data_IF_919216107871
#
_entry.id   IF_919216107871
#
_cell.length_a   1.000
_cell.length_b   1.000
_cell.length_c   1.000
_cell.angle_alpha   90.00
_cell.angle_beta   90.00
_cell.angle_gamma   90.00
#
_symmetry.space_group_name_H-M   'P 1'
#
loop_
_entity.id
_entity.type
_entity.pdbx_description
1 polymer ?
#
# COMPACT_ATOMS: atom_id res chain seq x y z
N UNK A 1 -14.08 26.50 -9.72
CA UNK A 1 -13.66 25.85 -8.53
C UNK A 1 -13.99 24.48 -7.87
N UNK A 2 -12.60 24.05 -7.87
CA UNK A 2 -12.18 22.66 -7.68
C UNK A 2 -12.92 22.62 -6.05
N UNK A 3 -13.91 22.10 -5.16
CA UNK A 3 -13.95 22.23 -4.04
C UNK A 3 -13.14 20.69 -3.45
N UNK A 4 -11.77 21.11 -3.13
CA UNK A 4 -10.95 20.47 -2.40
C UNK A 4 -11.35 20.08 -0.80
N UNK A 5 -10.93 19.31 -0.67
CA UNK A 5 -11.56 19.18 0.79
C UNK A 5 -11.06 20.01 1.84
N UNK A 6 -11.65 20.61 2.77
CA UNK A 6 -11.18 21.39 3.90
C UNK A 6 -10.31 20.75 4.94
N UNK A 7 -9.20 21.54 5.48
CA UNK A 7 -8.61 21.03 6.22
C UNK A 7 -9.06 20.29 7.55
N UNK A 8 -10.37 20.67 7.58
CA UNK A 8 -11.59 19.70 8.93
C UNK A 8 -11.72 18.37 8.20
N UNK A 9 -12.49 18.33 6.95
CA UNK A 9 -12.72 16.76 6.75
C UNK A 9 -11.37 16.30 6.36
N UNK A 10 -10.01 16.57 5.87
CA UNK A 10 -8.83 15.99 6.27
C UNK A 10 -8.38 15.51 7.49
N UNK A 11 -8.54 16.16 8.28
CA UNK A 11 -8.56 15.66 10.12
C UNK A 11 -9.95 14.84 10.54
N UNK A 12 -10.46 14.49 9.75
CA UNK A 12 -11.95 13.77 9.96
C UNK A 12 -11.64 11.92 9.28
N UNK A 13 -10.91 12.71 7.98
CA UNK A 13 -10.63 11.66 7.52
C UNK A 13 -9.00 10.36 7.76
N UNK A 14 -8.35 11.48 8.72
CA UNK A 14 -7.11 11.02 8.51
C UNK A 14 -7.06 10.47 10.32
N UNK A 15 -8.13 10.59 11.03
CA UNK A 15 -8.84 10.14 12.49
C UNK A 15 -9.61 8.85 11.93
N UNK A 16 -10.42 8.72 11.12
CA UNK A 16 -11.09 7.37 10.62
C UNK A 16 -9.87 6.32 9.94
N UNK A 17 -8.56 7.00 9.70
CA UNK A 17 -7.75 6.06 8.90
C UNK A 17 -7.08 5.56 9.75
N UNK A 18 -6.87 6.21 11.11
CA UNK A 18 -6.01 5.89 12.21
C UNK A 18 -6.74 4.94 12.96
N UNK A 19 -8.32 4.99 12.95
CA UNK A 19 -9.04 4.34 13.95
C UNK A 19 -9.40 2.47 13.05
N UNK A 20 -8.93 2.54 11.84
CA UNK A 20 -8.89 1.45 11.04
C UNK A 20 -7.56 1.00 11.27
N UNK A 21 -6.56 1.80 11.21
CA UNK A 21 -5.10 1.08 11.68
C UNK A 21 -5.42 -0.26 13.32
N UNK A 22 -6.38 1.02 14.10
CA UNK A 22 -6.17 0.35 15.15
C UNK A 22 -7.13 -0.94 15.34
N UNK A 23 -8.27 -0.86 14.37
CA UNK A 23 -9.12 -1.91 14.79
C UNK A 23 -8.48 -3.47 13.68
N UNK A 24 -7.65 -2.55 12.38
CA UNK A 24 -7.05 -3.98 12.04
C UNK A 24 -6.27 -4.63 12.89
N UNK A 25 -5.56 -4.38 13.88
CA UNK A 25 -4.33 -4.66 14.74
C UNK A 25 -5.21 -5.41 15.95
N UNK A 26 -6.52 -5.07 16.33
CA UNK A 26 -7.13 -5.25 17.62
C UNK A 26 -7.79 -6.38 17.23
N UNK A 27 -8.21 -6.48 15.88
CA UNK A 27 -9.08 -7.87 15.18
C UNK A 27 -8.35 -8.79 14.17
N UNK A 28 -7.14 -8.39 14.38
CA UNK A 28 -6.06 -9.46 13.07
C UNK A 28 -6.50 -10.05 12.22
N UNK A 29 -6.77 -8.78 11.06
CA UNK A 29 -6.78 -8.87 9.95
C UNK A 29 -5.88 -7.50 9.76
N UNK A 30 -5.48 -7.69 8.03
CA UNK A 30 -4.57 -6.67 7.61
C UNK A 30 -5.01 -5.78 6.59
N UNK A 31 -5.07 -4.80 6.26
CA UNK A 31 -5.77 -4.30 5.47
C UNK A 31 -5.13 -3.85 3.94
N UNK A 32 -5.99 -4.20 2.74
CA UNK A 32 -4.93 -4.20 1.67
C UNK A 32 -4.87 -3.11 1.18
N UNK A 33 -3.61 -2.38 0.60
CA UNK A 33 -3.12 -1.54 -0.13
C UNK A 33 -3.08 -1.75 -1.40
N UNK A 34 -4.16 -0.96 -2.50
CA UNK A 34 -3.61 -1.35 -3.59
C UNK A 34 -3.19 -0.34 -4.52
N UNK A 35 -2.15 -1.01 -5.45
CA UNK A 35 -1.86 0.07 -6.15
C UNK A 35 -3.02 0.34 -7.48
N UNK A 36 -3.01 1.72 -7.71
CA UNK A 36 -3.88 2.13 -9.02
C UNK A 36 -3.25 3.24 -9.73
N UNK A 37 -3.24 2.60 -11.65
CA UNK A 37 -2.57 3.30 -12.44
C UNK A 37 -3.56 4.11 -13.32
N UNK A 38 -4.57 3.61 -13.46
CA UNK A 38 -5.95 4.65 -13.97
C UNK A 38 -7.26 4.31 -13.37
N UNK A 39 -8.12 5.15 -13.95
CA UNK A 39 -9.52 5.32 -13.26
C UNK A 39 -10.37 3.78 -13.90
N UNK A 40 -9.77 3.11 -14.38
CA UNK A 40 -10.45 1.38 -14.52
C UNK A 40 -10.03 0.71 -13.15
N UNK A 41 -8.24 0.98 -12.71
CA UNK A 41 -8.09 0.28 -11.41
C UNK A 41 -8.59 0.58 -10.38
N UNK A 42 -8.77 1.67 -10.07
CA UNK A 42 -9.78 2.70 -8.97
C UNK A 42 -11.11 1.99 -9.07
N UNK A 43 -11.77 1.86 -10.10
CA UNK A 43 -13.61 0.91 -10.19
C UNK A 43 -13.11 -0.48 -9.93
N UNK A 44 -11.83 -0.65 -10.42
CA UNK A 44 -11.63 -2.44 -10.00
C UNK A 44 -12.22 -2.61 -8.71
N UNK A 45 -10.88 -2.06 -8.24
CA UNK A 45 -10.86 -2.05 -6.28
C UNK A 45 -11.73 -1.65 -5.78
N UNK A 46 -12.37 -0.49 -6.04
CA UNK A 46 -13.40 0.10 -5.31
C UNK A 46 -14.96 -0.76 -4.98
N UNK A 47 -14.91 -1.90 -6.67
CA UNK A 47 -16.11 -2.75 -6.53
C UNK A 47 -16.08 -3.98 -5.61
N UNK A 48 -14.68 -4.73 -5.72
CA UNK A 48 -14.02 -5.30 -4.79
C UNK A 48 -14.35 -5.19 -3.28
N UNK A 49 -13.95 -3.94 -2.99
CA UNK A 49 -14.18 -3.57 -1.50
C UNK A 49 -15.16 -3.60 -1.34
N UNK A 50 -16.73 -3.18 -2.06
CA UNK A 50 -17.57 -3.01 -2.05
C UNK A 50 -18.22 -4.50 -1.95
N UNK A 51 -18.48 -5.50 -2.76
CA UNK A 51 -18.89 -6.78 -2.95
C UNK A 51 -18.25 -7.43 -2.02
N UNK A 52 -16.77 -7.36 -0.96
CA UNK A 52 -16.50 -7.82 0.09
C UNK A 52 -16.99 -7.11 1.27
N UNK A 53 -17.31 -6.21 1.56
CA UNK A 53 -17.51 -5.22 2.26
C UNK A 53 -16.66 -5.07 3.46
N UNK A 54 -15.44 -4.19 2.73
CA UNK A 54 -14.10 -4.44 3.10
C UNK A 54 -13.39 -3.21 3.21
N UNK A 55 -12.85 -2.44 4.03
CA UNK A 55 -12.16 -1.51 4.36
C UNK A 55 -10.83 -1.66 3.23
N UNK A 56 -10.26 -0.56 2.20
CA UNK A 56 -9.31 -0.83 1.31
C UNK A 56 -8.39 0.49 1.42
N UNK A 57 -7.28 0.18 1.43
CA UNK A 57 -6.39 1.60 1.15
C UNK A 57 -5.99 1.43 -0.34
N UNK A 58 -6.33 3.06 -1.40
CA UNK A 58 -5.61 2.69 -2.56
C UNK A 58 -4.22 3.78 -2.85
N UNK A 59 -3.69 3.19 -3.51
CA UNK A 59 -2.34 3.50 -3.30
C UNK A 59 -1.87 3.99 -4.52
N UNK A 60 -1.18 4.95 -5.04
CA UNK A 60 -0.01 5.85 -5.99
C UNK A 60 1.12 5.99 -5.35
N UNK A 61 2.29 5.71 -6.34
CA UNK A 61 3.86 5.89 -6.60
C UNK A 61 3.76 7.65 -6.74
N UNK A 62 5.05 8.04 -7.15
CA UNK A 62 5.16 9.39 -7.29
C UNK A 62 4.98 8.98 -9.16
N UNK A 63 5.11 8.00 -9.77
CA UNK A 63 5.05 7.93 -11.05
C UNK A 63 3.69 7.71 -11.63
N UNK A 64 2.79 8.33 -11.14
CA UNK A 64 1.54 7.77 -10.99
C UNK A 64 0.77 9.22 -10.73
N UNK A 65 1.44 9.58 -9.44
CA UNK A 65 1.06 11.24 -9.34
C UNK A 65 1.86 12.27 -10.40
N UNK A 66 3.00 11.88 -11.10
CA UNK A 66 3.50 12.78 -12.00
C UNK A 66 2.34 12.22 -13.05
N UNK A 67 1.93 11.44 -13.64
CA UNK A 67 0.75 10.70 -14.64
C UNK A 67 -0.51 11.31 -14.74
N UNK A 68 -1.43 11.03 -13.47
CA UNK A 68 -2.43 11.99 -13.05
C UNK A 68 -3.07 13.11 -12.24
N UNK A 69 -1.86 13.49 -11.63
CA UNK A 69 -1.88 14.42 -10.37
C UNK A 69 -2.26 14.34 -8.87
N UNK A 70 -1.82 14.58 -7.97
CA UNK A 70 -2.34 13.94 -6.73
C UNK A 70 -3.55 14.66 -6.15
N UNK A 71 -3.98 15.80 -6.54
CA UNK A 71 -5.82 16.68 -6.38
C UNK A 71 -6.24 15.42 -7.31
N UNK A 72 -6.33 15.42 -8.66
CA UNK A 72 -6.91 15.11 -9.31
C UNK A 72 -7.14 13.29 -8.99
N UNK A 73 -6.13 12.71 -8.02
CA UNK A 73 -6.82 11.31 -7.37
C UNK A 73 -7.01 11.05 -6.63
N UNK A 74 -6.68 12.27 -5.52
CA UNK A 74 -7.98 12.94 -4.52
C UNK A 74 -9.73 13.14 -5.02
N UNK A 75 -9.68 13.98 -5.60
CA UNK A 75 -10.83 14.11 -6.18
C UNK A 75 -11.66 12.47 -6.63
N UNK A 76 -10.92 11.74 -7.78
CA UNK A 76 -11.57 10.88 -7.98
C UNK A 76 -11.79 10.11 -6.77
N UNK A 77 -11.17 9.87 -6.02
CA UNK A 77 -11.34 8.78 -4.61
C UNK A 77 -12.58 8.61 -4.16
N UNK A 78 -12.62 10.29 -3.66
CA UNK A 78 -13.50 10.69 -3.12
C UNK A 78 -15.26 10.81 -3.72
N UNK A 79 -15.21 11.37 -5.13
CA UNK A 79 -16.42 10.84 -5.94
C UNK A 79 -16.64 9.30 -6.07
N UNK A 80 -15.76 8.34 -6.48
CA UNK A 80 -16.03 7.03 -5.82
C UNK A 80 -16.51 5.93 -4.93
N UNK A 81 -16.00 7.24 -3.95
CA UNK A 81 -16.06 6.17 -2.28
C UNK A 81 -17.56 6.80 -2.40
N UNK A 82 -18.16 8.41 -2.43
CA UNK A 82 -19.93 8.08 -2.29
C UNK A 82 -20.49 7.42 -2.91
N UNK A 83 -20.05 7.22 -4.48
CA UNK A 83 -20.61 6.61 -5.38
C UNK A 83 -20.93 4.93 -4.85
N UNK A 84 -19.78 4.35 -4.25
CA UNK A 84 -19.60 2.92 -4.43
C UNK A 84 -20.19 2.28 -3.10
N UNK A 85 -20.32 3.68 -1.39
CA UNK A 85 -20.52 3.62 -0.33
C UNK A 85 -19.26 2.34 0.33
N UNK A 86 -17.84 2.62 0.50
CA UNK A 86 -16.82 2.09 0.88
C UNK A 86 -15.92 2.90 1.67
N UNK A 87 -15.61 2.13 2.50
CA UNK A 87 -14.41 2.73 3.74
C UNK A 87 -13.21 2.65 2.82
N UNK A 88 -12.81 3.81 2.67
CA UNK A 88 -11.30 3.83 1.54
C UNK A 88 -10.88 5.06 1.53
N UNK A 89 -9.50 5.21 1.43
CA UNK A 89 -8.68 5.77 2.25
C UNK A 89 -7.47 5.59 0.88
N UNK A 90 -6.71 7.35 0.95
CA UNK A 90 -5.17 7.08 0.06
C UNK A 90 -4.21 6.88 0.50
N UNK A 91 -3.26 6.30 0.13
CA UNK A 91 -1.67 6.30 0.39
C UNK A 91 -1.31 6.97 -0.62
N UNK A 92 -0.42 7.67 -0.15
CA UNK A 92 1.10 7.50 -1.18
C UNK A 92 2.48 6.82 -1.04
N UNK A 93 2.54 5.67 -1.92
CA UNK A 93 3.48 4.85 -1.70
C UNK A 93 4.78 5.11 -2.25
N UNK A 94 5.98 5.19 -1.61
CA UNK A 94 7.65 5.03 -2.00
C UNK A 94 7.52 6.64 -2.60
N UNK A 95 7.65 7.67 -1.68
CA UNK A 95 7.43 9.45 -1.97
C UNK A 95 9.02 9.22 -1.67
N UNK A 96 10.09 9.91 -2.75
CA UNK A 96 11.09 9.31 -2.90
C UNK A 96 12.05 10.46 -2.67
N UNK A 97 11.03 11.49 -2.25
CA UNK A 97 11.92 13.04 -1.55
C UNK A 97 10.54 13.70 -0.71
N UNK A 98 11.08 14.26 0.19
CA UNK A 98 10.49 15.37 1.55
C UNK A 98 9.65 15.72 0.81
N UNK A 99 9.46 16.14 -0.49
CA UNK A 99 8.43 17.78 -1.16
C UNK A 99 7.65 16.45 -1.83
N UNK A 100 8.18 15.72 -2.07
CA UNK A 100 7.18 14.46 -3.16
C UNK A 100 6.17 13.85 -1.63
N UNK A 101 6.82 13.97 -0.54
CA UNK A 101 5.66 13.40 0.39
C UNK A 101 4.73 14.67 0.82
N UNK A 102 4.77 15.62 0.91
CA UNK A 102 4.08 16.77 1.55
C UNK A 102 3.05 17.09 0.13
N UNK A 103 3.52 16.59 -0.89
CA UNK A 103 2.56 17.09 -1.98
C UNK A 103 1.46 16.07 -1.80
N UNK A 104 1.80 14.36 -1.43
CA UNK A 104 0.86 13.92 -0.40
C UNK A 104 0.07 14.39 0.50
N UNK A 105 0.47 15.26 1.50
CA UNK A 105 0.17 15.76 2.68
C UNK A 105 -1.46 17.11 2.53
N UNK A 106 -0.64 17.73 1.06
CA UNK A 106 -1.19 18.99 0.99
C UNK A 106 -2.45 18.72 0.08
N UNK A 107 -2.32 17.50 -0.77
CA UNK A 107 -3.56 17.13 -1.56
C UNK A 107 -4.62 16.24 -0.39
N UNK A 108 -4.18 16.14 0.84
CA UNK A 108 -4.89 15.67 1.51
C UNK A 108 -5.23 13.95 1.54
N UNK A 109 -3.81 13.50 1.22
CA UNK A 109 -3.91 11.78 1.56
C UNK A 109 -3.96 11.77 3.18
N UNK A 110 -4.53 10.71 3.44
CA UNK A 110 -4.57 9.80 4.68
C UNK A 110 -2.84 9.57 5.26
N UNK A 111 -2.69 8.36 4.20
CA UNK A 111 -1.32 7.85 4.69
C UNK A 111 0.11 8.36 3.42
N UNK A 112 1.20 8.21 4.01
CA UNK A 112 2.30 9.17 3.63
C UNK A 112 3.15 7.83 3.50
N UNK A 113 3.97 7.53 2.83
CA UNK A 113 4.96 6.51 2.92
C UNK A 113 6.38 7.04 2.31
N UNK A 114 7.35 7.69 3.47
CA UNK A 114 8.36 8.42 2.69
C UNK A 114 9.46 7.54 2.89
N UNK A 115 10.31 7.33 1.63
CA UNK A 115 11.53 6.17 1.72
C UNK A 115 12.42 6.97 0.10
N UNK A 116 12.86 7.68 1.28
CA UNK A 116 14.47 8.30 0.61
C UNK A 116 15.26 7.53 0.15
N UNK A 117 15.40 6.20 0.45
CA UNK A 117 16.36 4.86 -0.26
C UNK A 117 16.03 4.21 -1.82
N UNK A 118 14.82 4.78 -1.92
CA UNK A 118 14.20 4.50 -3.22
C UNK A 118 14.95 5.39 -3.97
N UNK A 119 15.42 6.48 -4.20
CA UNK A 119 15.92 7.42 -4.95
C UNK A 119 17.04 7.17 -4.65
N UNK A 120 17.73 6.94 -3.53
CA UNK A 120 19.23 7.03 -2.82
C UNK A 120 19.40 5.66 -2.00
N UNK A 121 19.60 4.64 -2.57
CA UNK A 121 20.34 3.24 -2.41
C UNK A 121 21.07 3.62 -1.12
N UNK A 122 22.14 3.89 -1.44
CA UNK A 122 23.08 4.92 -0.64
C UNK A 122 22.99 5.70 0.68
N UNK A 123 21.86 5.98 0.71
CA UNK A 123 21.74 7.12 2.03
C UNK A 123 21.41 6.71 2.85
N UNK A 124 22.90 7.30 4.04
CA UNK A 124 22.97 6.94 5.20
C UNK A 124 21.66 7.18 6.67
N UNK A 125 21.80 6.39 7.27
CA UNK A 125 20.67 6.12 8.29
C UNK A 125 20.25 7.71 8.86
N UNK A 126 20.97 8.38 8.94
CA UNK A 126 20.73 9.92 9.17
C UNK A 126 20.11 10.83 8.49
N UNK A 127 20.50 10.97 6.87
CA UNK A 127 19.53 11.11 6.20
C UNK A 127 18.60 10.52 6.09
N UNK A 128 17.83 9.43 6.10
CA UNK A 128 16.70 8.74 6.35
C UNK A 128 16.01 9.28 7.15
N UNK A 129 16.57 9.66 8.73
CA UNK A 129 16.15 9.58 9.84
C UNK A 129 15.63 11.05 9.47
N UNK A 130 16.31 12.12 9.06
CA UNK A 130 16.26 13.39 8.96
C UNK A 130 15.06 13.86 8.02
N UNK A 131 14.93 13.06 6.82
CA UNK A 131 13.69 13.17 5.77
C UNK A 131 12.27 12.75 6.53
N UNK A 132 12.57 12.02 6.96
CA UNK A 132 11.64 11.29 7.72
C UNK A 132 11.03 12.08 9.37
N UNK A 133 11.29 12.51 9.70
CA UNK A 133 11.35 13.32 10.76
C UNK A 133 11.19 14.65 10.22
N UNK A 134 11.31 15.35 9.45
CA UNK A 134 10.77 16.48 8.64
C UNK A 134 9.23 16.39 8.60
N UNK A 135 9.37 14.97 7.50
CA UNK A 135 7.53 14.67 6.89
C UNK A 135 6.35 14.38 8.25
N UNK A 136 6.97 13.60 8.95
CA UNK A 136 6.35 13.52 10.82
C UNK A 136 5.90 14.47 11.05
N UNK A 137 6.69 15.34 11.28
CA UNK A 137 6.64 17.14 11.68
C UNK A 137 5.12 17.77 10.67
N UNK A 138 5.95 18.20 9.49
CA UNK A 138 4.86 18.26 8.29
C UNK A 138 3.28 17.92 8.08
N UNK A 139 3.16 16.49 8.67
CA UNK A 139 1.97 15.63 8.84
C UNK A 139 1.01 15.91 10.28
N UNK A 140 1.35 16.78 10.84
CA UNK A 140 0.64 17.01 12.05
C UNK A 140 -0.07 18.12 11.86
N UNK A 141 0.06 19.01 10.94
CA UNK A 141 -1.04 19.74 10.04
C UNK A 141 -1.99 18.62 9.94
N UNK A 142 -2.42 18.14 9.13
CA UNK A 142 -3.54 17.15 8.16
C UNK A 142 -3.86 15.69 9.12
N UNK A 143 -3.15 15.69 9.98
CA UNK A 143 -2.92 14.31 11.28
C UNK A 143 -2.38 13.24 10.16
N UNK A 144 -1.94 13.15 9.25
CA UNK A 144 -1.53 12.13 7.98
C UNK A 144 -0.62 11.02 8.79
N UNK A 145 -0.89 9.87 8.52
CA UNK A 145 -0.33 8.87 9.27
C UNK A 145 0.82 9.00 8.30
N UNK A 146 2.23 8.40 8.80
CA UNK A 146 3.56 8.48 7.81
C UNK A 146 3.92 6.98 8.52
N UNK A 147 4.38 6.81 7.29
CA UNK A 147 4.97 4.98 6.99
C UNK A 147 6.57 5.45 6.64
N UNK A 148 7.70 4.48 7.05
CA UNK A 148 9.11 4.19 6.95
C UNK A 148 9.68 3.78 7.14
N UNK A 149 10.77 3.21 6.32
CA UNK A 149 11.63 2.19 6.36
C UNK A 149 12.94 2.72 7.06
N UNK A 150 13.79 1.77 7.50
CA UNK A 150 15.40 2.44 7.87
C UNK A 150 16.33 2.20 6.37
N UNK A 151 15.96 1.28 5.75
CA UNK A 151 16.51 0.88 4.33
C UNK A 151 16.02 0.34 3.17
N UNK A 152 16.71 0.86 2.33
CA UNK A 152 15.99 -0.25 1.15
C UNK A 152 16.15 -1.56 0.75
N UNK A 153 15.48 -2.45 0.81
CA UNK A 153 14.96 -4.05 0.81
C UNK A 153 14.54 -4.95 -0.08
N UNK A 154 15.34 -4.00 -1.06
CA UNK A 154 15.10 -4.58 -2.64
C UNK A 154 14.02 -5.15 -3.46
N UNK A 155 14.38 -5.41 -4.64
CA UNK A 155 13.21 -5.92 -5.59
C UNK A 155 12.74 -4.49 -6.58
N UNK A 156 12.26 -4.70 -7.42
CA UNK A 156 11.48 -4.14 -8.20
C UNK A 156 9.46 -5.09 -8.59
N UNK A 157 8.74 -3.78 -8.71
CA UNK A 157 7.24 -4.28 -8.57
C UNK A 157 7.25 -4.92 -10.52
N UNK A 158 7.92 -5.34 -10.65
CA UNK A 158 8.04 -6.50 -12.29
C UNK A 158 7.89 -7.92 -12.03
N UNK A 159 8.14 -8.60 -12.98
CA UNK A 159 8.02 -9.80 -13.45
C UNK A 159 9.35 -10.10 -13.24
N UNK A 160 9.88 -11.21 -12.34
CA UNK A 160 11.15 -11.64 -12.02
C UNK A 160 11.58 -13.06 -12.76
N UNK A 161 12.27 -12.95 -13.03
CA UNK A 161 12.89 -14.61 -14.06
C UNK A 161 13.65 -15.35 -13.21
N UNK A 162 14.44 -15.11 -12.32
CA UNK A 162 15.53 -15.57 -11.00
C UNK A 162 14.64 -15.80 -9.58
N UNK A 163 15.43 -17.08 -9.52
CA UNK A 163 15.03 -17.45 -8.18
C UNK A 163 15.52 -16.56 -7.11
N UNK A 164 14.48 -16.63 -5.97
CA UNK A 164 14.88 -15.24 -4.51
C UNK A 164 16.24 -16.61 -3.61
N UNK A 165 17.15 -15.34 -4.03
CA UNK A 165 18.32 -15.73 -3.33
C UNK A 165 18.12 -15.23 -1.33
N UNK A 166 17.72 -16.31 -0.96
CA UNK A 166 17.13 -16.24 1.05
C UNK A 166 18.35 -15.51 1.67
N UNK A 167 19.44 -16.46 1.05
CA UNK A 167 20.62 -16.07 2.06
C UNK A 167 21.00 -14.36 1.47
N UNK A 168 20.99 -14.11 1.01
CA UNK A 168 21.19 -12.75 0.26
C UNK A 168 20.54 -11.75 1.15
N UNK A 169 18.88 -11.88 0.94
CA UNK A 169 17.61 -10.81 1.23
C UNK A 169 17.46 -11.19 2.97
N UNK A 170 18.15 -12.59 3.64
CA UNK A 170 18.19 -12.34 5.28
C UNK A 170 19.32 -11.02 5.27
N UNK A 171 20.27 -10.89 4.87
CA UNK A 171 21.12 -9.53 5.35
C UNK A 171 20.27 -8.30 5.21
N UNK A 172 19.05 -8.22 4.66
CA UNK A 172 18.36 -6.64 4.51
C UNK A 172 17.40 -6.93 5.57
N UNK A 173 16.98 -7.74 6.12
CA UNK A 173 15.92 -7.87 7.29
C UNK A 173 16.17 -7.39 8.53
N UNK A 174 14.79 -6.76 8.52
CA UNK A 174 14.76 -5.67 9.79
C UNK A 174 15.19 -6.53 10.93
N UNK A 175 15.37 -5.70 12.11
CA UNK A 175 16.07 -6.42 13.50
C UNK A 175 14.73 -5.56 14.42
N UNK A 176 14.48 -6.40 15.67
CA UNK A 176 13.88 -6.03 17.07
C UNK A 176 14.29 -4.76 17.21
N UNK A 177 15.47 -4.57 17.65
CA UNK A 177 16.51 -3.18 17.96
C UNK A 177 16.89 -2.30 17.19
N UNK A 178 16.60 -2.51 15.51
CA UNK A 178 17.12 -1.78 14.60
C UNK A 178 15.50 -1.11 14.19
N UNK A 179 14.61 -1.62 14.35
CA UNK A 179 13.24 -1.13 14.20
C UNK A 179 12.42 -0.20 15.27
N UNK A 180 13.09 -0.76 16.68
CA UNK A 180 13.26 0.19 17.73
C UNK A 180 13.45 1.88 17.43
N UNK A 181 14.82 1.37 17.32
CA UNK A 181 15.48 2.54 17.72
C UNK A 181 15.25 3.41 16.44
N UNK A 182 14.73 3.14 15.23
CA UNK A 182 14.44 4.10 13.92
C UNK A 182 12.94 4.75 14.72
N UNK A 183 11.65 4.06 15.22
CA UNK A 183 10.85 3.93 15.20
C UNK A 183 10.78 5.49 16.45
N UNK A 184 11.55 4.81 17.77
CA UNK A 184 11.82 6.12 18.80
C UNK A 184 12.61 7.54 18.05
N UNK A 185 13.42 7.15 16.68
CA UNK A 185 14.21 8.29 16.48
C UNK A 185 13.14 9.16 15.50
N UNK A 186 11.91 9.03 15.04
CA UNK A 186 11.50 9.47 13.98
C UNK A 186 10.39 9.42 13.81
N UNK A 187 9.37 8.47 15.13
CA UNK A 187 8.15 9.29 15.53
C UNK A 187 6.76 8.69 14.79
N UNK A 188 7.17 7.46 13.19
CA UNK A 188 6.65 7.34 12.47
C UNK A 188 5.16 6.81 13.42
N UNK A 189 3.95 6.42 12.26
CA UNK A 189 3.18 5.81 12.57
C UNK A 189 2.74 4.51 12.54
N UNK A 190 3.67 4.00 11.11
CA UNK A 190 3.79 2.82 10.49
C UNK A 190 5.09 1.98 10.29
N UNK A 191 5.69 1.30 10.84
CA UNK A 191 7.09 0.78 10.28
C UNK A 191 7.16 -0.37 9.20
N UNK A 192 7.76 -0.10 7.93
CA UNK A 192 7.56 -1.21 7.08
C UNK A 192 9.04 -1.99 7.21
N UNK A 193 8.13 -3.39 7.76
CA UNK A 193 9.49 -4.58 8.04
C UNK A 193 9.82 -5.07 6.41
N UNK A 194 11.07 -5.58 6.83
CA UNK A 194 11.33 -5.92 5.77
C UNK A 194 11.81 -8.26 6.68
N UNK A 195 10.89 -8.41 5.77
CA UNK A 195 10.86 -10.23 7.05
C UNK A 195 10.96 -11.47 5.81
N UNK A 196 11.27 -11.01 4.58
CA UNK A 196 11.32 -12.06 3.28
C UNK A 196 10.67 -11.34 2.46
N UNK A 197 9.33 -10.76 2.81
CA UNK A 197 8.68 -9.96 1.80
C UNK A 197 9.82 -9.20 0.76
N UNK A 198 9.24 -9.04 -0.41
CA UNK A 198 10.10 -8.62 -2.13
C UNK A 198 8.76 -7.90 -2.73
N UNK A 199 9.68 -6.86 -3.14
CA UNK A 199 8.47 -6.27 -4.55
C UNK A 199 8.90 -7.41 -5.30
N UNK A 200 7.61 -7.24 -6.96
CA UNK A 200 7.90 -8.10 -8.15
C UNK A 200 6.57 -9.69 -7.48
N UNK A 201 6.89 -10.42 -8.79
CA UNK A 201 6.46 -11.71 -9.09
C UNK A 201 7.61 -12.76 -9.19
N UNK A 202 7.46 -13.42 -8.61
CA UNK A 202 9.16 -14.58 -8.93
C UNK A 202 8.60 -15.55 -9.20
N UNK A 203 9.06 -16.34 -9.84
CA UNK A 203 8.67 -18.02 -10.34
C UNK A 203 8.66 -18.74 -9.10
N UNK A 204 9.31 -18.46 -7.47
CA UNK A 204 8.74 -19.15 -6.37
C UNK A 204 8.10 -18.55 -5.58
N UNK A 205 6.87 -19.05 -4.79
CA UNK A 205 6.65 -18.36 -3.55
C UNK A 205 7.73 -17.80 -2.51
N UNK A 206 6.74 -16.64 -2.38
CA UNK A 206 7.41 -15.87 -1.34
C UNK A 206 7.08 -16.50 0.37
N UNK A 207 8.39 -16.60 1.08
CA UNK A 207 8.69 -16.81 2.35
C UNK A 207 8.87 -16.32 3.45
N UNK A 208 7.69 -15.52 4.28
CA UNK A 208 8.14 -14.71 5.49
C UNK A 208 8.23 -15.41 6.56
N UNK A 209 9.40 -14.51 7.50
CA UNK A 209 10.07 -14.90 8.52
C UNK A 209 9.19 -14.80 9.96
N UNK A 210 8.18 -15.21 10.06
CA UNK A 210 6.92 -14.88 10.86
C UNK A 210 7.59 -15.21 12.57
N UNK A 211 8.49 -16.10 13.08
CA UNK A 211 9.32 -16.01 14.44
C UNK A 211 10.01 -14.47 14.43
N UNK A 212 10.57 -14.00 13.34
CA UNK A 212 11.42 -12.55 13.26
C UNK A 212 10.16 -11.45 13.58
N UNK A 213 8.92 -11.78 12.91
CA UNK A 213 8.09 -11.02 12.34
C UNK A 213 7.50 -10.55 14.22
N UNK A 214 7.42 -11.97 14.95
CA UNK A 214 6.86 -11.44 16.04
C UNK A 214 7.66 -10.85 17.86
N UNK A 215 9.04 -11.14 16.86
CA UNK A 215 9.55 -10.43 17.92
C UNK A 215 10.12 -9.31 17.46
N UNK A 216 10.20 -8.38 16.22
CA UNK A 216 10.24 -7.09 16.18
C UNK A 216 8.40 -6.54 16.75
N UNK A 217 7.66 -7.21 16.51
CA UNK A 217 6.03 -6.96 17.39
C UNK A 217 6.31 -6.80 18.72
N UNK A 218 7.06 -7.58 19.65
CA UNK A 218 7.24 -7.49 20.63
C UNK A 218 7.66 -6.49 21.18
N UNK A 219 8.77 -5.97 20.19
CA UNK A 219 10.06 -4.87 20.64
C UNK A 219 9.22 -3.70 20.11
N UNK A 220 8.31 -3.24 19.72
CA UNK A 220 7.90 -2.08 19.03
C UNK A 220 6.21 -1.97 18.97
N UNK A 221 5.56 -0.74 19.19
CA UNK A 221 3.87 -0.32 19.19
C UNK A 221 4.05 0.27 18.61
N UNK A 222 4.58 0.71 17.28
CA UNK A 222 3.50 0.89 15.81
C UNK A 222 2.80 0.44 15.30
N UNK A 223 2.39 0.76 14.03
CA UNK A 223 1.89 -0.19 13.36
C UNK A 223 2.90 -0.86 12.27
N UNK A 224 2.50 -2.13 11.16
CA UNK A 224 3.39 -2.71 10.83
C UNK A 224 2.86 -2.81 9.53
N UNK A 225 3.43 -2.45 8.55
CA UNK A 225 3.06 -2.89 7.34
C UNK A 225 3.94 -3.51 6.44
N UNK A 226 3.56 -4.43 5.46
CA UNK A 226 4.60 -5.09 4.94
C UNK A 226 4.53 -4.67 3.13
N UNK A 227 5.10 -4.48 2.67
CA UNK A 227 5.40 -4.16 1.34
C UNK A 227 5.88 -6.00 0.70
N UNK A 228 5.29 -5.67 -1.34
CA UNK A 228 5.74 -6.97 -1.45
C UNK A 228 4.86 -8.02 -1.46
N UNK A 229 3.59 -7.70 -1.50
CA UNK A 229 2.46 -8.75 -0.82
C UNK A 229 1.90 -9.59 -2.50
N UNK A 230 2.23 -8.84 -3.19
CA UNK A 230 2.00 -9.98 -4.73
C UNK A 230 3.00 -11.26 -4.34
N UNK A 231 2.52 -12.20 -5.01
CA UNK A 231 2.72 -13.38 -4.94
C UNK A 231 3.07 -14.33 -3.80
N UNK A 232 3.12 -13.36 -2.55
CA UNK A 232 2.91 -14.17 -1.29
C UNK A 232 1.71 -14.73 -1.25
N UNK A 233 1.79 -16.55 -0.52
CA UNK A 233 1.07 -17.39 -0.17
C UNK A 233 -0.08 -16.63 0.74
N UNK A 234 -1.32 -16.72 0.84
CA UNK A 234 -2.53 -16.57 1.65
C UNK A 234 -2.62 -16.66 3.01
N UNK A 235 -1.60 -17.94 3.10
CA UNK A 235 -2.03 -18.50 4.54
C UNK A 235 -0.95 -17.26 5.41
N UNK A 236 0.31 -16.86 4.55
CA UNK A 236 1.17 -15.81 5.32
C UNK A 236 0.61 -14.76 5.56
N UNK A 237 -0.50 -14.17 5.36
CA UNK A 237 -0.87 -13.09 5.60
C UNK A 237 -1.91 -13.01 6.84
N UNK A 238 -2.86 -14.20 7.12
CA UNK A 238 -3.61 -14.71 8.22
C UNK A 238 -3.00 -14.63 9.15
N UNK A 239 -1.31 -15.23 9.13
CA UNK A 239 -0.55 -15.73 10.57
C UNK A 239 0.19 -14.24 10.31
N UNK A 240 0.61 -13.05 9.86
CA UNK A 240 1.23 -12.07 10.05
C UNK A 240 -0.11 -11.16 10.63
N UNK A 241 -1.17 -11.22 10.03
CA UNK A 241 -2.31 -10.14 10.69
C UNK A 241 -2.33 -10.84 12.05
N UNK A 242 -2.24 -12.03 12.86
CA UNK A 242 -2.73 -12.35 13.94
C UNK A 242 -1.40 -11.78 14.81
N UNK A 243 -0.30 -12.16 14.41
CA UNK A 243 1.34 -11.12 15.35
C UNK A 243 0.86 -9.66 14.88
N UNK A 244 0.14 -8.51 14.04
CA UNK A 244 0.14 -7.44 14.46
C UNK A 244 0.70 -6.84 13.00
N UNK A 245 0.29 -7.13 11.95
CA UNK A 245 0.64 -6.88 10.52
C UNK A 245 -0.62 -6.13 9.87
N UNK A 246 -1.05 -4.85 9.90
CA UNK A 246 -2.32 -3.93 9.41
C UNK A 246 -2.44 -3.40 8.10
N UNK A 247 -1.37 -3.51 7.55
CA UNK A 247 -1.36 -2.96 6.17
C UNK A 247 -0.31 -3.67 5.35
N UNK A 248 -0.97 -4.25 3.96
CA UNK A 248 0.18 -5.49 2.96
C UNK A 248 0.14 -4.07 1.60
N UNK A 249 1.35 -3.85 0.79
CA UNK A 249 1.19 -3.32 -0.49
C UNK A 249 1.16 -4.29 -1.18
N UNK A 250 -0.33 -4.41 -2.50
CA UNK A 250 -0.23 -5.30 -3.45
C UNK A 250 -0.35 -4.19 -4.55
N UNK A 251 0.58 -4.94 -5.38
CA UNK A 251 1.51 -4.17 -7.12
C UNK A 251 0.66 -4.79 -7.93
N UNK A 252 2.51 -5.80 -8.27
CA UNK A 252 2.46 -6.64 -9.46
C UNK A 252 1.18 -7.43 -9.67
N UNK A 253 0.64 -8.33 -8.37
CA UNK A 253 -0.71 -9.23 -9.42
C UNK A 253 -1.61 -8.09 -9.85
N UNK A 254 -1.74 -6.89 -9.31
CA UNK A 254 -3.08 -6.34 -10.42
C UNK A 254 -2.77 -5.91 -11.03
N UNK A 255 -1.57 -5.13 -11.81
CA UNK A 255 -0.80 -4.64 -12.80
C UNK A 255 -0.47 -6.26 -13.83
N UNK A 256 -0.45 -7.52 -13.53
CA UNK A 256 -0.32 -8.61 -14.21
C UNK A 256 -1.90 -8.97 -14.69
N UNK A 257 -2.54 -9.00 -13.42
CA UNK A 257 -3.93 -9.05 -14.13
C UNK A 257 -4.59 -8.38 -14.78
N UNK A 258 -4.15 -7.04 -14.88
CA UNK A 258 -4.81 -5.34 -15.97
C UNK A 258 -4.14 -6.54 -17.45
N UNK A 259 -2.94 -6.69 -17.20
CA UNK A 259 -1.96 -6.51 -18.10
C UNK A 259 -2.63 -8.10 -19.53
N UNK A 260 -2.48 -8.74 -18.63
CA UNK A 260 -3.24 -10.13 -19.32
C UNK A 260 -4.72 -10.23 -19.66
N UNK A 261 -5.67 -9.71 -18.20
CA UNK A 261 -6.71 -9.56 -19.33
C UNK A 261 -6.80 -8.55 -20.80
N UNK A 262 -5.97 -7.31 -20.36
CA UNK A 262 -6.07 -6.72 -21.87
C UNK A 262 -5.74 -7.22 -22.78
N UNK A 263 -5.33 -8.37 -23.10
CA UNK A 263 -3.81 -9.05 -23.97
C UNK A 263 -5.33 -10.01 -24.30
N UNK A 264 -6.28 -10.53 -23.19
CA UNK A 264 -7.03 -11.91 -23.33
C UNK A 264 -8.00 -10.91 -24.30
N UNK A 265 -8.89 -9.96 -24.18
CA UNK A 265 -10.07 -9.43 -24.49
C UNK A 265 -9.77 -9.13 -26.34
N UNK A 266 -8.36 -8.41 -26.20
CA UNK A 266 -8.08 -8.16 -27.60
C UNK A 266 -8.03 -9.18 -28.41
N UNK A 267 -7.26 -10.34 -28.37
CA UNK A 267 -7.29 -11.72 -28.98
C UNK A 267 -8.52 -12.38 -28.99
N UNK A 268 -9.39 -12.68 -27.81
CA UNK A 268 -10.70 -13.06 -27.96
C UNK A 268 -11.51 -12.03 -29.12
N UNK A 269 -11.26 -10.41 -29.21
CA UNK A 269 -12.42 -9.80 -29.93
C UNK A 269 -11.53 -9.31 -30.84
N UNK A 270 -10.89 -9.37 -31.99
CA UNK A 270 -9.89 -8.28 -32.55
C UNK A 270 -10.57 -7.23 -33.15
N UNK A 271 -12.21 -7.28 -33.59
CA UNK A 271 -12.79 -5.97 -34.24
C UNK A 271 -13.58 -5.14 -33.31
N UNK A 272 -12.86 -5.12 -31.71
CA UNK A 272 -13.18 -4.51 -30.47
C UNK A 272 -12.72 -3.32 -30.60
N UNK A 273 -13.41 -2.21 -30.64
CA UNK A 273 -12.54 -0.85 -30.28
C UNK A 273 -13.09 0.20 -29.72
N UNK A 274 -14.20 -0.26 -29.44
CA UNK A 274 -14.76 0.79 -28.26
C UNK A 274 -14.04 1.01 -26.97
N UNK A 275 -13.33 1.33 -25.89
CA UNK A 275 -12.36 1.47 -25.21
C UNK A 275 -13.39 0.75 -23.99
N UNK A 276 -14.42 1.61 -23.74
CA UNK A 276 -15.49 0.97 -22.35
C UNK A 276 -15.71 -0.70 -22.67
N UNK A 277 -16.23 -0.99 -24.01
CA UNK A 277 -16.06 -2.70 -24.05
C UNK A 277 -15.12 -3.48 -23.39
N UNK A 278 -13.70 -2.85 -24.20
CA UNK A 278 -12.39 -3.65 -23.66
C UNK A 278 -11.92 -3.48 -22.47
N UNK A 279 -12.30 -2.33 -21.84
CA UNK A 279 -11.92 -2.51 -20.44
C UNK A 279 -12.84 -2.89 -19.02
N UNK A 280 -14.40 -3.31 -19.77
CA UNK A 280 -14.92 -3.98 -18.48
C UNK A 280 -13.98 -5.23 -18.35
N UNK A 281 -14.08 -6.31 -18.85
CA UNK A 281 -13.18 -7.40 -18.59
C UNK A 281 -12.11 -7.33 -18.17
N UNK A 282 -11.20 -5.81 -18.50
CA UNK A 282 -10.08 -6.08 -17.50
C UNK A 282 -10.34 -5.77 -16.36
N UNK A 283 -11.20 -4.71 -16.29
CA UNK A 283 -11.76 -4.57 -15.14
C UNK A 283 -11.95 -5.47 -14.16
N UNK A 284 -13.22 -6.62 -14.27
CA UNK A 284 -13.31 -8.06 -14.16
C UNK A 284 -12.16 -8.70 -13.46
N UNK A 285 -11.10 -8.55 -14.35
CA UNK A 285 -10.49 -9.29 -14.31
C UNK A 285 -8.99 -8.76 -13.18
N UNK A 286 -9.18 -7.52 -12.89
CA UNK A 286 -8.47 -7.16 -12.13
C UNK A 286 -9.17 -6.70 -10.79
N UNK A 287 -10.60 -6.47 -10.73
CA UNK A 287 -11.52 -6.93 -8.97
C UNK A 287 -11.48 -8.10 -8.57
N UNK A 288 -11.23 -9.00 -9.50
CA UNK A 288 -11.26 -10.70 -8.94
C UNK A 288 -10.01 -10.91 -8.03
N UNK A 289 -8.61 -10.31 -8.39
CA UNK A 289 -7.14 -10.31 -7.53
C UNK A 289 -7.40 -9.10 -6.19
N UNK A 290 -8.22 -8.45 -6.18
CA UNK A 290 -8.35 -7.58 -5.09
C UNK A 290 -9.23 -8.18 -3.94
N UNK A 291 -10.64 -8.84 -4.65
CA UNK A 291 -11.11 -9.71 -3.91
C UNK A 291 -10.82 -11.05 -2.91
N UNK A 292 -9.94 -11.55 -3.83
CA UNK A 292 -8.90 -12.94 -3.63
C UNK A 292 -7.81 -11.98 -2.32
N UNK A 293 -7.47 -11.43 -2.11
CA UNK A 293 -6.40 -10.71 -1.26
C UNK A 293 -7.41 -10.21 -0.50
N UNK A 294 -8.34 -9.58 -0.62
CA UNK A 294 -9.08 -8.67 0.63
C UNK A 294 -9.35 -10.28 1.41
N UNK A 295 -9.82 -11.38 1.13
CA UNK A 295 -10.29 -12.68 1.51
C UNK A 295 -9.10 -13.51 2.48
N UNK A 296 -7.83 -13.40 1.51
CA UNK A 296 -6.64 -13.62 2.17
C UNK A 296 -6.28 -13.02 3.45
N UNK A 297 -6.25 -11.39 3.06
CA UNK A 297 -6.19 -10.41 4.55
C UNK A 297 -6.95 -10.37 5.76
N UNK A 298 -8.13 -11.24 5.21
CA UNK A 298 -9.36 -11.40 6.71
C UNK A 298 -9.71 -10.44 6.83
N UNK A 299 -10.00 -9.50 5.65
CA UNK A 299 -10.64 -7.93 5.92
C UNK A 299 -12.04 -7.99 5.03
N UNK A 300 -12.49 -9.18 4.55
CA UNK A 300 -13.61 -9.14 3.89
C UNK A 300 -14.85 -8.99 5.57
N UNK A 301 -16.04 -8.16 5.08
CA UNK A 301 -17.06 -7.88 6.38
C UNK A 301 -16.25 -6.82 7.43
N UNK A 302 -15.33 -6.30 6.92
CA UNK A 302 -14.66 -5.49 8.16
C UNK A 302 -14.72 -4.15 7.95
N UNK A 303 -15.59 -3.35 7.21
CA UNK A 303 -15.89 -2.07 6.43
C UNK A 303 -16.68 -1.68 7.87
N UNK A 304 -16.36 -0.31 8.08
CA UNK A 304 -17.32 0.45 9.19
C UNK A 304 -17.52 1.51 8.20
N UNK A 305 -19.03 2.41 8.03
CA UNK A 305 -19.29 3.47 6.80
C UNK A 305 -19.57 4.45 7.71
#
# INVERSE_FOLDING_TARGET
>A
MVMGLTIAEIRENTLRARHLMQRSRQQHFAVGAFNIDNQDTIIAVLRAAQAKNAPVLVEVTHDEISAMGAENVRDMIDNYKKEYGVEVYVNLDHSPTVEAAKQGIDAGFEFIHIDVSQANHEASDEEIIAATKEVVEYAKFTGALVESEPHYFGGSSNLHTEDIDYEEIKKTFSTPEGAKAFIDATGIDTFAAAIGNLHGKYPVPKELDLELLQRIRDAIDCQISLHGGSGTPGHFFQEAAKIGVSKVNINSDLRYAFRTGLEKILADNPDQYAVVKIMEPVRDAVQAVVEEKIDALGSAGKAVL
#
